data_IF_436103114294
#
_entry.id   IF_436103114294
#
_cell.length_a   1.000
_cell.length_b   1.000
_cell.length_c   1.000
_cell.angle_alpha   90.00
_cell.angle_beta   90.00
_cell.angle_gamma   90.00
#
_symmetry.space_group_name_H-M   'P 1'
#
loop_
_entity.id
_entity.type
_entity.pdbx_description
1 polymer ?
#
# COMPACT_ATOMS: atom_id res chain seq x y z
N UNK A 1 6.50 7.86 -33.60
CA UNK A 1 6.58 6.73 -32.55
C UNK A 1 6.65 6.83 -31.09
N UNK A 2 5.31 6.69 -30.70
CA UNK A 2 5.01 6.33 -29.38
C UNK A 2 4.58 5.33 -29.01
N UNK A 3 5.30 3.90 -29.00
CA UNK A 3 4.98 2.80 -29.26
C UNK A 3 4.64 2.55 -27.67
N UNK A 4 3.21 1.62 -27.56
CA UNK A 4 2.84 1.34 -26.13
C UNK A 4 3.68 0.08 -25.66
N UNK A 5 4.39 -0.46 -26.61
CA UNK A 5 5.76 -1.59 -25.59
C UNK A 5 6.91 -1.45 -25.68
N UNK A 6 7.43 0.46 -25.63
CA UNK A 6 8.56 0.83 -25.23
C UNK A 6 8.58 0.91 -23.59
N UNK A 7 9.07 0.09 -22.84
CA UNK A 7 9.36 0.70 -21.03
C UNK A 7 10.33 1.69 -21.44
N UNK A 8 9.65 3.04 -20.73
CA UNK A 8 10.49 4.32 -20.25
C UNK A 8 11.52 4.02 -19.66
N UNK A 9 12.49 4.61 -19.23
CA UNK A 9 12.98 4.48 -17.96
C UNK A 9 12.40 4.98 -16.77
N UNK A 10 11.14 5.96 -16.80
CA UNK A 10 10.18 5.81 -15.66
C UNK A 10 9.55 4.97 -15.43
N UNK A 11 9.02 4.19 -16.41
CA UNK A 11 8.48 2.90 -16.34
C UNK A 11 6.90 3.15 -15.70
N UNK A 12 6.82 4.64 -16.11
CA UNK A 12 5.61 5.18 -16.40
C UNK A 12 4.20 5.02 -17.75
N UNK A 13 3.68 4.18 -17.69
CA UNK A 13 2.61 4.43 -18.92
C UNK A 13 1.61 5.14 -18.90
N UNK A 14 1.33 6.50 -19.88
CA UNK A 14 0.48 7.12 -20.10
C UNK A 14 -1.06 6.45 -20.47
N UNK A 15 -1.78 7.23 -20.17
CA UNK A 15 -3.06 6.93 -20.23
C UNK A 15 -3.82 5.48 -19.61
N UNK A 16 -2.43 4.89 -18.72
CA UNK A 16 -2.93 3.89 -18.04
C UNK A 16 -4.17 4.10 -16.91
N UNK A 17 -5.23 3.67 -17.57
CA UNK A 17 -6.79 3.52 -16.30
C UNK A 17 -6.38 2.82 -15.53
N UNK A 18 -6.08 2.95 -14.55
CA UNK A 18 -6.28 2.50 -13.18
C UNK A 18 -7.85 2.00 -12.77
N UNK A 19 -7.90 0.68 -12.89
CA UNK A 19 -9.54 0.39 -12.71
C UNK A 19 -9.34 0.28 -11.10
N UNK A 20 -10.22 1.08 -11.01
CA UNK A 20 -10.29 0.37 -9.36
C UNK A 20 -11.36 -0.54 -8.81
N UNK A 21 -11.58 -1.72 -8.52
CA UNK A 21 -12.28 -2.34 -8.23
C UNK A 21 -12.38 -2.42 -6.33
N UNK A 22 -12.60 -1.80 -5.76
CA UNK A 22 -12.66 -1.84 -4.20
C UNK A 22 -13.98 -0.93 -3.51
N UNK A 23 -14.37 -1.62 -2.53
CA UNK A 23 -15.64 -1.18 -1.83
C UNK A 23 -16.24 0.40 -1.13
N UNK A 24 -14.83 0.99 -1.07
CA UNK A 24 -14.51 2.59 -0.11
C UNK A 24 -14.38 3.38 -1.22
N UNK A 25 -15.62 4.78 -1.01
CA UNK A 25 -15.82 5.47 -2.02
C UNK A 25 -14.64 6.70 -1.99
N UNK A 26 -13.99 7.13 -3.14
CA UNK A 26 -13.15 8.27 -3.13
C UNK A 26 -13.43 9.30 -3.15
N UNK A 27 -13.39 10.31 -2.07
CA UNK A 27 -14.09 11.45 -2.04
C UNK A 27 -13.16 12.52 -2.39
N UNK A 28 -11.86 12.52 -2.31
CA UNK A 28 -10.90 13.59 -2.47
C UNK A 28 -9.42 12.73 -3.46
N UNK A 29 -8.95 13.08 -4.25
CA UNK A 29 -7.94 12.79 -4.78
C UNK A 29 -6.77 13.66 -5.22
N UNK A 30 -5.50 13.62 -5.31
CA UNK A 30 -4.51 14.59 -5.06
C UNK A 30 -3.39 13.80 -5.36
N UNK A 31 -2.28 15.11 -6.87
CA UNK A 31 -1.30 14.14 -6.85
C UNK A 31 -0.73 15.63 -7.11
N UNK A 32 0.63 15.33 -5.64
CA UNK A 32 1.71 16.47 -5.67
C UNK A 32 2.85 16.29 -6.33
N UNK A 33 3.42 17.07 -6.90
CA UNK A 33 5.02 16.49 -7.06
C UNK A 33 5.95 17.64 -6.16
N UNK A 34 6.62 16.45 -5.62
CA UNK A 34 7.35 16.63 -4.62
C UNK A 34 9.17 17.10 -5.08
N UNK A 35 9.79 17.66 -4.21
CA UNK A 35 11.54 17.69 -4.47
C UNK A 35 12.16 16.21 -4.63
N UNK A 36 11.65 15.29 -4.34
CA UNK A 36 12.11 13.87 -3.95
C UNK A 36 11.40 13.02 -4.81
N UNK A 37 10.25 13.32 -5.09
CA UNK A 37 9.43 12.44 -6.05
C UNK A 37 7.87 12.48 -5.91
N UNK A 38 6.83 12.16 -6.21
CA UNK A 38 5.62 11.95 -6.48
C UNK A 38 4.96 11.64 -5.23
N UNK A 39 3.50 12.26 -5.17
CA UNK A 39 2.77 11.58 -3.95
C UNK A 39 1.28 11.81 -4.17
N UNK A 40 0.79 10.38 -4.47
CA UNK A 40 -0.92 10.51 -4.54
C UNK A 40 -1.68 10.35 -3.47
N UNK A 41 -2.23 11.39 -2.52
CA UNK A 41 -3.23 11.07 -1.72
C UNK A 41 -4.76 11.17 -2.20
N UNK A 42 -5.35 9.91 -1.13
CA UNK A 42 -6.91 10.00 -1.38
C UNK A 42 -7.26 10.29 -0.05
N UNK A 43 -8.52 11.05 0.23
CA UNK A 43 -9.68 10.60 1.40
C UNK A 43 -10.35 9.39 0.41
N UNK A 44 -10.78 8.67 1.50
CA UNK A 44 -12.06 7.42 1.33
C UNK A 44 -12.64 7.18 2.37
N UNK A 45 -13.99 7.39 2.46
CA UNK A 45 -15.32 6.70 2.91
C UNK A 45 -14.53 4.71 3.04
N UNK A 46 -14.68 4.86 4.35
CA UNK A 46 -13.95 2.93 4.49
C UNK A 46 -15.25 2.64 5.55
N UNK A 47 -15.56 1.52 5.16
CA UNK A 47 -16.52 0.80 5.78
C UNK A 47 -16.01 0.05 7.56
N UNK A 48 -16.06 0.65 8.36
CA UNK A 48 -16.24 0.38 9.71
C UNK A 48 -14.90 1.26 10.44
N UNK A 49 -14.55 2.19 9.69
CA UNK A 49 -13.52 3.60 9.80
C UNK A 49 -15.14 4.59 9.82
N UNK A 50 -14.27 5.39 11.54
CA UNK A 50 -14.86 6.25 12.02
C UNK A 50 -14.33 7.49 11.41
N UNK A 51 -15.04 8.18 10.25
CA UNK A 51 -14.60 9.57 9.68
C UNK A 51 -13.93 9.01 8.29
N UNK A 52 -13.08 9.76 7.71
CA UNK A 52 -12.43 9.61 6.28
C UNK A 52 -11.36 9.00 7.02
N UNK A 53 -10.62 7.85 6.19
CA UNK A 53 -9.58 7.36 5.73
C UNK A 53 -8.76 8.07 5.24
N UNK A 54 -7.65 8.94 5.31
CA UNK A 54 -6.33 9.47 4.38
C UNK A 54 -5.16 8.28 3.92
N UNK A 55 -5.11 7.99 2.66
CA UNK A 55 -4.24 7.53 2.21
C UNK A 55 -3.29 7.83 1.25
N UNK A 56 -1.80 7.64 1.28
CA UNK A 56 -0.96 8.16 0.42
C UNK A 56 0.13 7.58 -0.03
N UNK A 57 0.25 6.97 -1.43
CA UNK A 57 1.30 6.56 -1.80
C UNK A 57 2.54 7.99 -2.25
N UNK A 58 4.09 7.64 -1.81
CA UNK A 58 4.99 8.02 -2.06
C UNK A 58 5.75 7.31 -2.75
N UNK A 59 6.15 7.79 -3.79
CA UNK A 59 6.74 7.48 -5.29
C UNK A 59 8.21 7.88 -5.29
N UNK A 60 9.24 7.62 -4.23
CA UNK A 60 10.66 8.38 -4.37
C UNK A 60 11.11 8.16 -5.70
N UNK A 61 12.03 9.09 -6.07
CA UNK A 61 12.94 9.57 -7.46
C UNK A 61 14.28 9.22 -7.05
N UNK A 62 14.33 8.60 -5.54
CA UNK A 62 15.92 8.08 -5.32
C UNK A 62 15.85 7.23 -5.01
N UNK A 63 14.78 6.10 -4.50
CA UNK A 63 14.99 5.27 -3.74
C UNK A 63 14.26 3.55 -4.94
N UNK A 64 14.26 2.47 -4.77
CA UNK A 64 13.65 1.16 -5.74
C UNK A 64 12.50 1.15 -4.38
N UNK A 65 11.95 1.56 -3.23
CA UNK A 65 11.05 1.48 -2.68
C UNK A 65 9.88 2.40 -2.77
N UNK A 66 8.26 1.51 -2.28
CA UNK A 66 6.75 2.78 -2.55
C UNK A 66 6.86 2.67 -0.44
N UNK A 67 6.62 4.15 -0.57
CA UNK A 67 5.80 4.11 0.42
C UNK A 67 4.37 4.56 0.57
N UNK A 68 4.01 3.58 1.51
CA UNK A 68 2.08 3.58 1.97
C UNK A 68 2.01 4.33 3.27
N UNK A 69 1.48 5.31 3.02
CA UNK A 69 1.16 5.68 4.23
C UNK A 69 -0.79 5.55 4.85
N UNK A 70 -0.84 5.43 6.12
CA UNK A 70 -2.89 5.44 5.82
C UNK A 70 -3.03 6.06 7.09
N UNK A 71 -3.94 7.30 7.55
CA UNK A 71 -4.23 7.94 8.67
C UNK A 71 -6.01 7.47 8.49
N UNK A 72 -6.09 7.66 9.87
CA UNK A 72 -7.56 7.31 10.32
C UNK A 72 -7.85 7.56 11.55
N UNK A 73 -8.92 7.82 12.15
CA UNK A 73 -9.34 8.21 13.38
C UNK A 73 -10.12 6.71 14.11
N UNK A 74 -9.44 6.47 14.93
CA UNK A 74 -9.63 5.12 15.80
C UNK A 74 -10.59 5.25 16.24
N UNK A 75 -11.46 4.67 16.77
CA UNK A 75 -13.33 4.55 17.23
C UNK A 75 -12.36 4.38 18.82
N UNK A 76 -13.56 4.90 19.77
CA UNK A 76 -13.04 5.09 21.00
C UNK A 76 -14.07 3.60 21.54
N UNK A 77 -14.82 3.21 20.50
CA UNK A 77 -14.98 1.95 21.02
C UNK A 77 -14.56 0.84 21.88
N UNK A 78 -15.59 0.11 22.65
CA UNK A 78 -14.91 -0.98 23.18
C UNK A 78 -14.93 -2.45 23.20
N UNK A 79 -15.73 -2.27 21.60
CA UNK A 79 -15.75 -3.44 20.50
C UNK A 79 -14.47 -4.17 20.42
N UNK A 80 -14.25 -5.04 20.50
CA UNK A 80 -13.44 -5.59 19.59
C UNK A 80 -12.93 -5.03 18.21
N UNK A 81 -12.07 -4.66 17.33
CA UNK A 81 -11.32 -3.91 16.35
C UNK A 81 -10.11 -4.72 15.91
N UNK A 82 -10.28 -5.08 14.86
CA UNK A 82 -8.82 -5.03 14.07
C UNK A 82 -8.78 -4.70 12.55
N UNK A 83 -7.77 -3.73 12.41
CA UNK A 83 -7.38 -2.92 11.10
C UNK A 83 -6.06 -3.61 10.67
N UNK A 84 -6.25 -4.25 9.40
CA UNK A 84 -5.26 -5.01 8.79
C UNK A 84 -5.36 -3.80 7.49
N UNK A 85 -4.10 -4.02 6.75
CA UNK A 85 -3.16 -3.30 5.98
C UNK A 85 -3.02 -4.58 5.12
N UNK A 86 -3.63 -4.82 3.87
CA UNK A 86 -3.68 -5.83 3.25
C UNK A 86 -2.64 -5.27 1.83
N UNK A 87 -1.39 -6.48 1.14
CA UNK A 87 -0.65 -5.68 0.09
C UNK A 87 -0.16 -7.09 -0.75
N UNK A 88 -1.62 -6.85 -1.53
CA UNK A 88 -2.70 -7.94 -2.09
C UNK A 88 -1.31 -7.99 -3.81
N UNK A 89 -0.04 -8.74 -3.51
CA UNK A 89 0.88 -8.88 -4.39
C UNK A 89 0.68 -10.28 -4.85
N UNK A 90 0.22 -10.22 -6.49
CA UNK A 90 0.45 -11.48 -7.31
C UNK A 90 1.88 -11.79 -7.80
N UNK A 91 2.53 -12.56 -6.59
CA UNK A 91 4.18 -13.43 -7.06
C UNK A 91 3.29 -14.81 -6.47
N UNK A 92 3.93 -15.35 -7.54
CA UNK A 92 4.16 -16.64 -7.67
C UNK A 92 5.36 -17.58 -6.97
N UNK A 93 4.73 -18.43 -6.01
CA UNK A 93 5.70 -19.27 -5.31
C UNK A 93 5.96 -18.29 -3.82
N UNK A 94 5.06 -17.03 -3.54
CA UNK A 94 5.47 -15.93 -2.48
C UNK A 94 5.58 -16.93 -1.24
N UNK A 95 6.93 -16.86 -0.57
CA UNK A 95 7.35 -17.16 0.81
C UNK A 95 7.67 -15.77 1.84
N UNK A 96 6.15 -15.86 2.46
CA UNK A 96 6.25 -14.83 3.34
C UNK A 96 8.11 -14.94 4.64
N UNK A 97 8.99 -13.91 4.47
CA UNK A 97 9.71 -13.84 5.85
C UNK A 97 9.74 -12.83 6.65
N UNK A 98 9.83 -12.52 7.70
CA UNK A 98 9.64 -12.34 8.90
C UNK A 98 10.93 -11.67 9.61
N UNK A 99 11.08 -10.20 9.79
CA UNK A 99 12.66 -9.74 10.13
C UNK A 99 12.53 -9.33 11.64
N UNK A 100 12.75 -10.05 12.12
CA UNK A 100 12.96 -9.87 13.89
C UNK A 100 14.17 -9.38 14.53
N UNK A 101 14.86 -8.33 14.01
CA UNK A 101 15.88 -7.70 13.97
C UNK A 101 17.32 -7.93 13.59
N UNK A 102 17.35 -8.56 12.77
CA UNK A 102 18.48 -9.04 11.49
C UNK A 102 18.43 -10.07 10.97
N UNK A 103 17.66 -11.14 11.91
CA UNK A 103 17.42 -12.63 10.59
C UNK A 103 16.03 -12.81 10.62
N UNK A 104 15.77 -13.09 9.00
CA UNK A 104 14.68 -13.67 8.71
C UNK A 104 14.10 -15.12 9.18
N UNK A 105 13.28 -14.88 9.50
CA UNK A 105 12.22 -15.72 9.76
C UNK A 105 10.90 -16.62 9.03
N UNK A 106 10.75 -18.10 8.93
CA UNK A 106 9.47 -18.51 7.84
C UNK A 106 8.57 -18.92 8.94
N UNK A 107 7.50 -17.85 9.24
CA UNK A 107 6.03 -18.28 9.89
C UNK A 107 5.74 -20.06 9.67
N UNK A 108 5.96 -20.70 11.05
CA UNK A 108 5.78 -21.50 11.69
C UNK A 108 6.90 -23.12 11.31
N UNK A 109 7.87 -22.82 10.28
CA UNK A 109 8.71 -23.58 9.85
C UNK A 109 10.12 -23.39 10.77
N UNK A 110 9.87 -21.69 11.71
CA UNK A 110 10.96 -21.59 12.59
C UNK A 110 10.66 -21.60 13.97
N UNK A 111 9.61 -22.21 14.09
CA UNK A 111 8.70 -22.14 15.32
C UNK A 111 9.86 -23.01 16.43
N UNK A 112 9.72 -23.27 17.49
CA UNK A 112 10.42 -23.96 18.91
C UNK A 112 8.69 -24.93 19.10
N UNK A 113 9.09 -26.16 19.08
CA UNK A 113 7.85 -26.85 19.72
C UNK A 113 7.36 -26.12 21.15
N UNK A 114 5.76 -25.72 20.92
CA UNK A 114 5.50 -25.46 22.09
C UNK A 114 5.04 -26.36 23.12
N UNK A 115 5.16 -25.57 24.02
CA UNK A 115 4.98 -27.07 25.64
C UNK A 115 3.30 -27.02 25.72
#
# INVERSE_FOLDING_TARGET
WDSEYVERPRGWKRGWRARRQVPAKVTTHYVFTLPGGTEIMQVLEAPGIAGPLVQSVFLPDYAPWVEFRARWHMSATTHPEATYLLFPFDLPEATARLDLGGQAIIPGADQLPGV
#
